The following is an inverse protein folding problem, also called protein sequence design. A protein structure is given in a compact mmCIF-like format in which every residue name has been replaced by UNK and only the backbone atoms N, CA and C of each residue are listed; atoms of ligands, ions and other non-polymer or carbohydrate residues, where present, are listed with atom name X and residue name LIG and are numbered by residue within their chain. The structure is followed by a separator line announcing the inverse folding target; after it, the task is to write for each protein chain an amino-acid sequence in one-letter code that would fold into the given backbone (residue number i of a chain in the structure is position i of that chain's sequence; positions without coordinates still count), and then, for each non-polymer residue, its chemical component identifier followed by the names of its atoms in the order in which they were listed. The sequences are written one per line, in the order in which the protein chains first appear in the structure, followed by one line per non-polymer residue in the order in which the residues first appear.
data_IF_676860425804
#
_entry.id   IF_676860425804
#
_cell.length_a   1.000
_cell.length_b   1.000
_cell.length_c   1.000
_cell.angle_alpha   90.00
_cell.angle_beta   90.00
_cell.angle_gamma   90.00
#
_symmetry.space_group_name_H-M   'P 1'
#
loop_
_entity.id
_entity.type
_entity.pdbx_description
1 polymer ?
#
# COMPACT_ATOMS: atom_id res chain seq x y z
N UNK A 1 16.71 -1.54 10.33
CA UNK A 1 15.67 -2.28 9.17
C UNK A 1 14.93 -2.58 10.53
N UNK A 2 13.44 -2.48 11.03
CA UNK A 2 12.50 -3.00 12.38
C UNK A 2 12.40 -4.08 11.62
N UNK A 3 12.49 -5.00 12.60
CA UNK A 3 11.91 -6.80 12.36
C UNK A 3 10.58 -6.89 11.92
N UNK A 4 9.74 -5.89 12.32
CA UNK A 4 8.36 -5.88 11.82
C UNK A 4 7.83 -5.78 10.27
N UNK A 5 9.05 -5.29 9.79
CA UNK A 5 8.50 -5.01 8.22
C UNK A 5 8.68 -6.19 7.25
N UNK A 6 8.99 -7.40 7.86
CA UNK A 6 9.11 -9.11 7.02
C UNK A 6 7.83 -9.71 7.44
N UNK A 7 7.29 -9.59 8.55
CA UNK A 7 6.07 -10.33 9.21
C UNK A 7 5.21 -9.50 8.31
N UNK A 8 5.23 -7.85 7.89
CA UNK A 8 4.20 -7.54 7.40
C UNK A 8 4.40 -7.43 5.59
N UNK A 9 5.12 -7.88 4.86
CA UNK A 9 5.60 -8.20 3.96
C UNK A 9 5.14 -9.82 3.63
N UNK A 10 5.23 -10.64 4.68
CA UNK A 10 4.63 -11.79 4.44
C UNK A 10 3.41 -11.94 4.74
N UNK A 11 2.54 -11.15 5.31
CA UNK A 11 1.14 -11.37 5.16
C UNK A 11 0.21 -10.27 3.65
N UNK A 12 1.26 -9.49 3.07
CA UNK A 12 1.10 -8.57 1.95
C UNK A 12 1.02 -10.12 1.26
N UNK A 13 1.92 -10.63 0.92
CA UNK A 13 2.57 -11.48 0.14
C UNK A 13 1.66 -12.84 -0.17
N UNK A 14 1.23 -13.12 1.17
CA UNK A 14 0.04 -14.87 1.40
C UNK A 14 -1.18 -14.26 1.39
N UNK A 15 -2.02 -13.57 1.29
CA UNK A 15 -3.58 -13.27 1.25
C UNK A 15 -4.21 -11.99 1.12
N UNK A 16 -3.63 -10.78 0.31
CA UNK A 16 -4.88 -9.59 0.29
C UNK A 16 -4.83 -9.30 -1.27
N UNK A 17 -5.98 -9.74 -1.64
CA UNK A 17 -6.20 -9.49 -2.83
C UNK A 17 -6.20 -7.83 -3.41
N UNK A 18 -5.92 -7.41 -4.97
CA UNK A 18 -5.92 -6.06 -4.96
C UNK A 18 -7.24 -5.14 -5.08
N UNK A 19 -8.57 -6.01 -4.27
CA UNK A 19 -9.85 -5.97 -4.16
C UNK A 19 -9.88 -5.15 -2.54
N UNK A 20 -9.65 -6.32 -2.08
CA UNK A 20 -9.59 -6.38 -0.42
C UNK A 20 -8.74 -4.67 0.20
N UNK A 21 -7.32 -4.73 -0.67
CA UNK A 21 -6.65 -3.79 -0.39
C UNK A 21 -7.47 -2.38 -1.05
N UNK A 22 -7.90 -2.44 -2.03
CA UNK A 22 -8.61 -1.03 -2.35
C UNK A 22 -9.73 -0.66 -1.44
N UNK A 23 -10.33 -1.41 -1.23
CA UNK A 23 -11.25 -0.83 0.27
C UNK A 23 -11.18 -0.55 1.34
N UNK A 24 -9.18 -0.92 1.85
CA UNK A 24 -9.20 -0.67 2.77
C UNK A 24 -8.50 0.14 3.15
N UNK A 25 -7.90 1.19 1.42
CA UNK A 25 -7.61 2.26 1.41
C UNK A 25 -8.64 2.88 1.01
N UNK A 26 -9.76 2.57 0.78
CA UNK A 26 -11.08 3.60 0.42
C UNK A 26 -11.67 3.93 1.79
N UNK A 27 -11.68 3.17 2.81
CA UNK A 27 -11.74 3.27 4.25
C UNK A 27 -11.08 3.74 5.07
N UNK A 28 -9.46 4.08 4.63
CA UNK A 28 -8.51 5.23 5.48
C UNK A 28 -9.07 6.38 4.87
N UNK A 29 -8.79 6.65 3.84
CA UNK A 29 -9.18 7.97 2.61
C UNK A 29 -10.00 8.68 3.19
N UNK A 30 -11.71 7.89 4.05
CA UNK A 30 -12.66 8.42 4.28
C UNK A 30 -12.60 9.74 5.91
N UNK A 31 -11.64 8.67 6.53
CA UNK A 31 -11.21 9.07 7.75
C UNK A 31 -10.53 9.94 7.50
N UNK A 32 -9.54 9.96 6.85
CA UNK A 32 -8.45 10.81 7.32
C UNK A 32 -8.48 12.20 6.45
N UNK A 33 -9.65 12.24 5.47
CA UNK A 33 -9.82 13.39 4.89
C UNK A 33 -9.39 13.73 3.46
N UNK A 34 -8.14 13.58 2.87
CA UNK A 34 -7.42 14.11 2.29
C UNK A 34 -6.19 12.81 1.81
N UNK A 35 -5.74 13.86 0.67
CA UNK A 35 -4.40 13.62 -0.10
C UNK A 35 -4.16 12.36 -1.11
N UNK A 36 -5.06 11.68 -0.94
CA UNK A 36 -4.65 10.10 -2.09
C UNK A 36 -5.70 10.71 -3.24
N UNK A 37 -5.74 11.05 -4.08
CA UNK A 37 -7.06 12.05 -4.75
C UNK A 37 -5.91 11.43 -6.37
N UNK A 38 -4.68 11.36 -6.38
CA UNK A 38 -4.05 11.70 -7.49
C UNK A 38 -4.12 10.21 -8.40
N UNK A 39 -4.75 9.06 -7.68
CA UNK A 39 -4.76 7.62 -8.97
C UNK A 39 -5.85 7.42 -7.60
N UNK A 40 -6.73 6.63 -8.51
CA UNK A 40 -8.08 5.48 -8.25
C UNK A 40 -7.15 4.80 -6.81
N UNK A 41 -8.32 4.34 -5.98
CA UNK A 41 -7.55 3.46 -4.82
C UNK A 41 -7.19 2.20 -5.78
N UNK A 42 -7.52 1.31 -6.48
CA UNK A 42 -7.65 0.49 -6.93
C UNK A 42 -5.83 0.01 -7.17
N UNK A 43 -5.83 1.12 -8.28
CA UNK A 43 -4.54 1.37 -8.47
C UNK A 43 -3.63 2.01 -7.81
N UNK A 44 -3.78 2.15 -6.85
CA UNK A 44 -3.41 2.70 -5.28
C UNK A 44 -2.42 1.35 -5.40
N UNK A 45 -3.71 0.38 -4.69
CA UNK A 45 -3.79 -0.94 -4.23
C UNK A 45 -2.77 -2.02 -5.27
N UNK A 46 -2.94 -1.91 -6.78
CA UNK A 46 -2.00 -2.45 -7.29
C UNK A 46 -0.46 -1.95 -7.66
N UNK A 47 -0.04 -0.90 -7.42
CA UNK A 47 1.27 -0.31 -7.20
C UNK A 47 1.81 -0.71 -5.87
N UNK A 48 1.54 -0.63 -5.31
CA UNK A 48 1.70 -0.65 -3.55
C UNK A 48 1.77 -2.62 -3.51
N UNK A 49 1.15 -3.65 -4.55
CA UNK A 49 1.21 -5.27 -4.00
C UNK A 49 2.67 -5.12 -4.98
N UNK A 50 2.86 -4.57 -6.31
CA UNK A 50 3.75 -4.54 -7.38
C UNK A 50 5.09 -4.47 -6.84
N UNK A 51 5.12 -3.24 -5.87
CA UNK A 51 6.19 -3.47 -5.13
C UNK A 51 6.62 -3.70 -3.93
N UNK A 52 5.20 -4.64 -3.32
CA UNK A 52 5.30 -5.53 -1.94
C UNK A 52 6.24 -7.05 -2.15
N UNK A 53 5.17 -7.24 -3.76
CA UNK A 53 5.43 -9.05 -4.04
C UNK A 53 6.34 -9.00 -5.14
N UNK A 54 6.49 -7.74 -6.04
CA UNK A 54 7.13 -8.48 -7.25
C UNK A 54 8.35 -7.36 -7.58
N UNK A 55 8.79 -6.97 -6.16
CA UNK A 55 10.04 -5.89 -5.80
C UNK A 55 10.26 -4.92 -6.94
N UNK A 56 9.47 -4.78 -7.13
CA UNK A 56 9.42 -3.63 -8.42
C UNK A 56 9.90 -2.20 -7.95
N UNK A 57 11.19 -1.37 -8.38
CA UNK A 57 11.53 -0.14 -8.25
C UNK A 57 10.41 0.88 -7.99
N UNK A 58 10.34 1.36 -6.87
CA UNK A 58 9.59 3.09 -6.76
C UNK A 58 9.30 3.86 -8.30
N UNK A 59 10.74 4.03 -8.90
CA UNK A 59 10.94 4.45 -9.44
C UNK A 59 10.26 4.48 -11.13
N UNK A 60 10.20 3.05 -11.41
CA UNK A 60 9.24 2.68 -12.40
C UNK A 60 7.86 2.72 -12.43
N UNK A 61 7.52 2.56 -10.53
CA UNK A 61 6.44 2.53 -11.01
C UNK A 61 5.79 3.94 -10.81
N UNK A 62 6.30 4.88 -10.62
CA UNK A 62 6.61 6.74 -10.44
C UNK A 62 6.15 6.96 -12.20
N UNK A 63 7.15 6.91 -12.72
CA UNK A 63 7.28 6.96 -14.11
C UNK A 63 5.79 6.36 -14.98
N UNK A 64 5.44 5.32 -14.88
CA UNK A 64 4.59 4.27 -15.70
C UNK A 64 3.00 4.95 -14.75
N UNK A 65 3.01 5.87 -13.76
CA UNK A 65 2.06 6.38 -13.43
C UNK A 65 2.08 7.65 -13.31
N UNK A 66 2.76 8.50 -13.84
CA UNK A 66 2.57 10.26 -13.89
C UNK A 66 2.81 10.45 -12.76
N UNK A 67 3.35 9.79 -11.52
CA UNK A 67 3.30 10.40 -10.60
C UNK A 67 4.91 10.30 -9.51
N UNK A 68 5.05 11.06 -8.69
CA UNK A 68 6.63 11.40 -8.18
C UNK A 68 6.94 10.44 -7.62
N UNK A 69 8.07 9.54 -7.20
CA UNK A 69 8.73 8.45 -6.27
C UNK A 69 7.82 9.01 -4.96
N UNK A 70 8.17 9.95 -4.47
CA UNK A 70 8.52 9.85 -2.88
C UNK A 70 7.15 9.44 -2.96
N UNK A 71 6.07 9.79 -3.71
CA UNK A 71 4.10 9.68 -3.53
C UNK A 71 4.21 7.97 -3.61
N UNK A 72 4.80 7.53 -4.46
CA UNK A 72 5.00 5.61 -4.04
C UNK A 72 5.26 5.25 -2.63
N UNK A 73 6.44 5.74 -2.37
CA UNK A 73 6.60 5.49 -0.99
C UNK A 73 5.89 6.21 0.52
N UNK A 74 5.15 6.80 -0.11
CA UNK A 74 4.30 7.51 1.16
C UNK A 74 2.95 6.66 0.96
N UNK A 75 2.79 6.26 0.10
CA UNK A 75 1.94 5.19 -0.41
C UNK A 75 1.78 3.72 0.26
N UNK A 76 3.42 3.14 0.30
CA UNK A 76 3.56 2.08 0.67
C UNK A 76 3.65 2.00 2.07
N UNK A 77 4.32 2.76 2.69
CA UNK A 77 4.00 3.36 4.30
C UNK A 77 2.89 3.27 4.76
N UNK A 78 2.13 3.98 4.36
CA UNK A 78 0.59 4.17 4.98
C UNK A 78 -0.22 2.77 4.68
N UNK A 79 0.22 2.12 3.29
CA UNK A 79 -0.88 0.91 3.55
C UNK A 79 -0.28 -0.28 4.24
N UNK A 80 1.39 -0.53 4.42
CA UNK A 80 2.12 -1.03 5.16
C UNK A 80 1.17 -1.05 6.84
N UNK A 81 1.24 0.51 7.14
CA UNK A 81 0.83 0.99 8.52
C UNK A 81 -1.08 0.64 8.82
N UNK A 82 -1.65 0.58 7.33
CA UNK A 82 -2.88 -0.01 7.51
C UNK A 82 -2.74 -1.30 7.97
N UNK A 83 -2.46 -2.15 7.16
CA UNK A 83 -2.42 -3.91 7.12
C UNK A 83 -1.65 -4.17 8.81
N UNK A 84 -0.75 -3.50 8.56
CA UNK A 84 -0.49 -3.93 10.22
C UNK A 84 -1.04 -3.72 11.39
N UNK A 85 -1.85 -2.24 11.20
CA UNK A 85 -3.11 -2.17 12.26
C UNK A 85 -4.18 -3.67 12.20
N UNK A 86 -4.56 -3.88 10.95
CA UNK A 86 -5.11 -4.84 10.85
C UNK A 86 -5.10 -5.75 11.03
N UNK A 87 -3.56 -6.51 11.40
CA UNK A 87 -2.90 -7.67 12.08
C UNK A 87 -2.95 -7.73 13.12
N UNK A 88 -2.99 -6.20 14.07
CA UNK A 88 -2.58 -6.67 15.56
C UNK A 88 -3.92 -5.97 16.00
N UNK A 89 -5.07 -6.17 14.91
CA UNK A 89 -6.65 -6.25 15.82
C UNK A 89 -6.96 -7.17 15.70
N UNK A 90 -6.35 -8.52 15.23
CA UNK A 90 -6.93 -9.94 15.65
C UNK A 90 -6.68 -10.55 16.77
N UNK A 91 -7.83 -11.36 17.69
CA UNK A 91 -7.35 -11.92 18.95
C UNK A 91 -6.31 -12.59 19.23
#
# INVERSE_FOLDING_TARGET
MPADYRKILAIVRAAVGPARLADLIRGHRKKIGSRWRALPAGKIAAIVLALLRCDQRPGDLAGGNGIHRTTVTRWVREVVGLLAARAWSGP
#
